data_IF_683935652461
#
_entry.id   IF_683935652461
#
_cell.length_a   1.000
_cell.length_b   1.000
_cell.length_c   1.000
_cell.angle_alpha   90.00
_cell.angle_beta   90.00
_cell.angle_gamma   90.00
#
_symmetry.space_group_name_H-M   'P 1'
#
loop_
_entity.id
_entity.type
_entity.pdbx_description
1 polymer ?
#
# COMPACT_ATOMS: atom_id res chain seq x y z
N UNK A 1 -57.62 -41.41 33.56
CA UNK A 1 -57.60 -41.95 32.69
C UNK A 1 -56.93 -41.27 31.74
N UNK A 2 -55.73 -41.70 31.28
CA UNK A 2 -54.93 -42.38 29.89
C UNK A 2 -54.95 -40.90 28.82
N UNK A 3 -54.05 -40.67 27.90
CA UNK A 3 -52.73 -41.33 27.45
C UNK A 3 -52.13 -40.66 27.00
N UNK A 4 -50.96 -41.27 26.96
CA UNK A 4 -49.42 -40.88 26.08
C UNK A 4 -49.12 -40.16 24.99
N UNK A 5 -48.39 -39.04 24.78
CA UNK A 5 -47.11 -39.97 24.24
C UNK A 5 -46.63 -38.62 23.60
N UNK A 6 -45.36 -38.20 23.46
CA UNK A 6 -44.31 -38.81 23.23
C UNK A 6 -43.06 -37.68 22.75
N UNK A 7 -41.85 -38.28 23.65
CA UNK A 7 -40.52 -38.39 22.90
C UNK A 7 -39.83 -36.57 22.77
N UNK A 8 -38.78 -36.53 23.61
CA UNK A 8 -37.40 -35.95 22.97
C UNK A 8 -36.44 -35.84 21.86
N UNK A 9 -35.94 -35.19 21.86
CA UNK A 9 -34.20 -35.14 21.94
C UNK A 9 -34.00 -33.34 22.66
N UNK A 10 -33.24 -33.42 23.56
CA UNK A 10 -31.65 -33.67 23.62
C UNK A 10 -30.93 -33.31 22.78
N UNK A 11 -30.61 -31.39 23.20
CA UNK A 11 -29.77 -30.84 22.44
C UNK A 11 -28.74 -30.53 23.49
N UNK A 12 -27.69 -31.71 23.76
CA UNK A 12 -26.49 -30.99 24.38
C UNK A 12 -25.59 -30.13 23.14
N UNK A 13 -25.23 -28.84 23.75
CA UNK A 13 -24.25 -28.09 23.68
C UNK A 13 -22.82 -27.97 24.72
N UNK A 14 -22.27 -29.13 23.92
CA UNK A 14 -20.76 -28.90 24.19
C UNK A 14 -20.35 -27.55 24.86
N UNK A 15 -20.32 -27.30 25.54
CA UNK A 15 -18.75 -25.84 25.69
C UNK A 15 -17.26 -26.63 25.45
N UNK A 16 -17.07 -26.35 24.08
CA UNK A 16 -15.77 -26.24 23.59
C UNK A 16 -14.58 -25.50 24.31
N UNK A 17 -14.34 -25.93 25.16
CA UNK A 17 -12.85 -25.18 26.35
C UNK A 17 -11.82 -25.34 25.18
N UNK A 18 -11.07 -24.56 24.80
CA UNK A 18 -10.26 -24.36 23.63
C UNK A 18 -9.17 -24.13 24.09
N UNK A 19 -8.15 -25.18 24.30
CA UNK A 19 -6.70 -24.89 24.91
C UNK A 19 -6.07 -23.38 24.68
N UNK A 20 -5.55 -22.20 25.11
CA UNK A 20 -4.62 -21.56 24.71
C UNK A 20 -3.18 -22.23 24.97
N UNK A 21 -2.88 -23.19 23.91
CA UNK A 21 -1.45 -23.00 23.68
C UNK A 21 -0.45 -21.84 23.03
N UNK A 22 -0.36 -21.41 24.50
CA UNK A 22 0.83 -19.87 23.81
C UNK A 22 2.13 -21.15 23.54
N UNK A 23 2.33 -20.87 22.47
CA UNK A 23 3.70 -21.15 22.17
C UNK A 23 4.32 -19.96 21.87
N UNK A 24 5.29 -20.04 23.25
CA UNK A 24 6.09 -18.92 23.34
C UNK A 24 7.47 -19.63 22.87
N UNK A 25 7.76 -20.01 21.49
CA UNK A 25 9.09 -19.84 21.33
C UNK A 25 9.76 -18.87 21.76
N UNK A 26 10.82 -18.80 22.96
CA UNK A 26 11.44 -17.96 22.96
C UNK A 26 13.15 -18.19 21.98
N UNK A 27 12.67 -17.65 20.92
CA UNK A 27 14.58 -17.20 19.81
C UNK A 27 14.78 -16.79 21.05
N UNK A 28 16.00 -17.95 21.36
CA UNK A 28 17.19 -17.73 21.78
C UNK A 28 17.96 -16.85 20.80
N UNK A 29 17.94 -15.69 20.78
CA UNK A 29 18.95 -15.08 19.32
C UNK A 29 20.33 -15.75 19.49
N UNK A 30 20.49 -16.50 18.18
CA UNK A 30 21.92 -17.18 18.18
C UNK A 30 22.93 -15.19 17.50
N UNK A 31 23.27 -14.81 18.65
CA UNK A 31 23.99 -13.74 18.82
C UNK A 31 25.36 -13.13 17.91
N UNK A 32 25.34 -14.68 16.70
CA UNK A 32 26.89 -14.87 16.14
C UNK A 32 26.33 -13.77 14.83
N UNK A 33 24.93 -14.16 14.12
CA UNK A 33 24.72 -12.67 13.12
C UNK A 33 23.43 -12.15 13.30
N UNK A 34 23.12 -11.13 12.93
CA UNK A 34 22.32 -10.20 13.57
C UNK A 34 20.96 -11.17 12.35
N UNK A 35 19.90 -10.65 12.04
CA UNK A 35 19.09 -11.41 11.30
C UNK A 35 19.15 -9.88 10.34
N UNK A 36 18.90 -10.58 9.50
CA UNK A 36 19.51 -9.59 7.84
C UNK A 36 18.01 -8.65 7.48
N UNK A 37 18.97 -7.46 7.69
CA UNK A 37 17.55 -6.42 7.23
C UNK A 37 16.29 -6.64 6.78
N UNK A 38 15.33 -6.54 7.06
CA UNK A 38 14.37 -6.70 6.74
C UNK A 38 13.76 -6.22 5.75
N UNK A 39 14.26 -4.65 5.20
CA UNK A 39 14.18 -4.11 3.96
C UNK A 39 14.99 -4.85 3.03
N UNK A 40 16.49 -5.23 2.67
CA UNK A 40 17.07 -6.07 2.37
C UNK A 40 15.98 -7.08 1.48
N UNK A 41 15.72 -7.88 2.42
CA UNK A 41 14.78 -8.88 2.60
C UNK A 41 13.48 -8.39 1.39
N UNK A 42 12.83 -7.41 1.91
CA UNK A 42 11.70 -7.10 0.67
C UNK A 42 12.14 -6.60 -0.06
N UNK A 43 13.54 -5.65 -0.50
CA UNK A 43 14.03 -5.38 -1.69
C UNK A 43 14.13 -6.62 -2.72
N UNK A 44 15.04 -7.12 -1.95
CA UNK A 44 15.19 -8.67 -3.29
C UNK A 44 13.70 -9.51 -3.83
N UNK A 45 13.04 -9.35 -2.55
CA UNK A 45 11.37 -10.04 -3.19
C UNK A 45 10.89 -9.22 -4.38
N UNK A 46 10.91 -7.66 -4.38
CA UNK A 46 10.54 -6.63 -5.19
C UNK A 46 11.00 -6.92 -6.27
N UNK A 47 12.69 -7.25 -6.13
CA UNK A 47 13.64 -7.27 -7.04
C UNK A 47 13.20 -8.60 -8.33
N UNK A 48 12.81 -9.87 -7.91
CA UNK A 48 12.71 -10.88 -8.56
C UNK A 48 10.86 -10.86 -8.89
N UNK A 49 10.18 -9.90 -8.35
CA UNK A 49 8.39 -10.15 -9.01
C UNK A 49 9.17 -8.73 -10.00
N UNK A 50 10.01 -7.98 -9.98
CA UNK A 50 10.77 -7.01 -11.51
C UNK A 50 10.35 -7.99 -12.65
N UNK A 51 11.61 -9.07 -11.82
CA UNK A 51 12.00 -9.65 -12.98
C UNK A 51 11.12 -10.26 -13.37
N UNK A 52 10.13 -11.59 -12.93
CA UNK A 52 9.27 -12.03 -13.46
C UNK A 52 7.86 -11.53 -13.96
N UNK A 53 7.40 -10.05 -13.64
CA UNK A 53 6.60 -9.12 -14.26
C UNK A 53 6.58 -8.31 -15.48
N UNK A 54 8.03 -8.46 -15.62
CA UNK A 54 8.90 -7.68 -16.80
C UNK A 54 8.88 -9.24 -17.76
N UNK A 55 8.69 -10.19 -17.49
CA UNK A 55 8.45 -11.25 -18.85
C UNK A 55 7.66 -11.03 -19.37
N UNK A 56 6.55 -11.33 -18.01
CA UNK A 56 4.91 -11.07 -18.49
C UNK A 56 4.56 -10.12 -19.88
N UNK A 57 5.19 -8.83 -19.20
CA UNK A 57 5.03 -7.18 -20.02
C UNK A 57 5.66 -7.35 -21.68
N UNK A 58 6.37 -8.65 -21.50
CA UNK A 58 7.02 -8.63 -23.17
C UNK A 58 6.04 -9.54 -24.10
N UNK A 59 5.08 -10.28 -23.40
CA UNK A 59 3.74 -11.01 -24.51
C UNK A 59 2.55 -9.79 -23.81
N UNK A 60 2.19 -8.81 -23.32
CA UNK A 60 0.90 -7.72 -22.81
C UNK A 60 1.47 -6.77 -22.86
N UNK A 61 1.25 -6.18 -24.23
CA UNK A 61 1.27 -4.94 -24.12
C UNK A 61 0.76 -3.61 -23.03
N UNK A 62 -0.43 -4.22 -22.57
CA UNK A 62 -1.48 -3.63 -21.63
C UNK A 62 -0.58 -3.58 -20.19
N UNK A 63 -0.01 -4.10 -20.24
CA UNK A 63 0.94 -3.96 -18.65
C UNK A 63 2.15 -3.36 -19.14
N UNK A 64 2.89 -2.68 -18.18
CA UNK A 64 3.88 -1.19 -17.69
C UNK A 64 4.59 -2.04 -16.64
N UNK A 65 5.88 -2.38 -16.63
CA UNK A 65 6.31 -2.72 -15.66
C UNK A 65 7.85 -1.56 -14.88
N UNK A 66 7.92 -1.51 -13.50
CA UNK A 66 9.10 -0.40 -13.14
C UNK A 66 9.24 -1.67 -12.05
N UNK A 67 10.96 -1.31 -11.27
CA UNK A 67 11.11 -1.85 -9.91
C UNK A 67 9.98 -0.78 -8.99
N UNK A 68 9.48 -2.00 -8.41
CA UNK A 68 8.24 -1.89 -7.26
C UNK A 68 7.31 -1.71 -7.85
N UNK A 69 6.71 -1.50 -9.06
CA UNK A 69 5.10 -0.93 -9.49
C UNK A 69 4.80 -2.23 -11.10
N UNK A 70 3.34 -2.36 -10.56
CA UNK A 70 2.70 -2.89 -12.43
C UNK A 70 1.56 -2.08 -12.25
N UNK A 71 1.16 -1.94 -13.81
CA UNK A 71 0.36 -0.55 -14.17
C UNK A 71 -0.30 -1.63 -15.14
N UNK A 72 -1.87 -2.30 -15.30
CA UNK A 72 -2.20 -2.57 -16.06
C UNK A 72 -3.07 -1.86 -16.70
N UNK A 73 -3.37 -1.49 -17.97
CA UNK A 73 -4.16 -0.68 -18.55
C UNK A 73 -5.62 -1.38 -19.10
N UNK A 74 -5.62 -2.68 -19.02
CA UNK A 74 -6.63 -3.13 -19.26
C UNK A 74 -7.55 -3.38 -17.90
N UNK A 75 -7.11 -3.32 -16.46
CA UNK A 75 -8.09 -3.18 -15.60
C UNK A 75 -8.21 -1.69 -14.78
N UNK A 76 -7.05 -1.25 -15.83
CA UNK A 76 -6.78 0.40 -15.29
C UNK A 76 -6.44 0.37 -13.71
N UNK A 77 -5.61 -0.05 -13.70
CA UNK A 77 -5.17 -0.22 -12.09
C UNK A 77 -3.64 -0.49 -12.00
N UNK A 78 -3.24 0.61 -11.03
CA UNK A 78 -2.09 0.54 -10.76
C UNK A 78 -1.37 -0.55 -9.35
N UNK A 79 -0.38 -1.05 -9.37
CA UNK A 79 -0.06 -1.64 -7.88
C UNK A 79 1.24 -1.24 -7.57
N UNK A 80 1.53 -1.02 -6.02
CA UNK A 80 2.67 -0.46 -6.18
C UNK A 80 2.99 -1.27 -4.60
N UNK A 81 4.39 -1.97 -5.10
CA UNK A 81 4.98 -2.69 -3.84
C UNK A 81 5.82 -1.99 -2.70
N UNK A 82 5.50 -2.09 -1.55
CA UNK A 82 5.69 -1.51 -0.27
C UNK A 82 5.72 -2.44 0.96
N UNK A 83 6.48 -1.90 1.91
CA UNK A 83 6.37 -2.41 3.06
C UNK A 83 5.76 -1.27 4.71
N UNK A 84 5.72 -2.18 5.32
CA UNK A 84 4.45 -1.19 6.34
C UNK A 84 5.88 -0.63 6.79
N UNK A 85 5.06 0.55 7.24
CA UNK A 85 6.51 1.45 8.53
C UNK A 85 5.55 0.95 10.00
N UNK A 86 4.95 0.06 9.67
CA UNK A 86 4.13 -0.44 11.65
C UNK A 86 3.95 0.62 12.07
N UNK A 87 3.23 1.17 12.13
CA UNK A 87 2.35 2.51 12.95
C UNK A 87 1.40 1.78 13.71
N UNK A 88 1.68 2.48 15.06
CA UNK A 88 0.50 1.94 16.08
C UNK A 88 -0.90 2.48 15.84
N UNK A 89 -2.08 2.00 16.20
CA UNK A 89 -3.03 2.60 16.32
C UNK A 89 -2.78 3.87 17.30
N UNK A 90 -3.44 4.76 16.93
CA UNK A 90 -3.83 6.31 17.59
C UNK A 90 -2.00 7.30 16.89
N UNK A 91 -1.03 6.31 15.95
CA UNK A 91 0.08 7.11 15.69
C UNK A 91 -1.10 8.39 14.45
N UNK A 92 -0.11 9.64 14.43
CA UNK A 92 -0.45 10.50 13.41
C UNK A 92 -0.32 9.67 11.76
N UNK A 93 -1.02 10.00 11.05
CA UNK A 93 -0.92 9.60 9.82
C UNK A 93 -1.12 10.99 8.91
N UNK A 94 0.03 11.14 8.14
CA UNK A 94 -0.04 12.34 6.92
C UNK A 94 -0.44 11.73 5.71
N UNK A 95 0.38 10.61 5.38
CA UNK A 95 0.93 9.98 4.19
C UNK A 95 0.52 8.51 3.89
N UNK A 96 -1.06 8.39 3.11
CA UNK A 96 -1.04 7.02 2.66
C UNK A 96 0.11 5.91 2.09
N UNK A 97 1.35 6.55 1.68
CA UNK A 97 2.10 5.75 0.96
C UNK A 97 3.12 7.24 0.12
N UNK A 98 4.83 6.85 0.86
CA UNK A 98 5.18 8.02 0.90
C UNK A 98 7.12 6.79 0.34
N UNK A 99 7.70 7.46 -0.40
CA UNK A 99 8.65 7.11 -1.57
C UNK A 99 10.09 6.39 -0.41
N UNK A 100 10.89 5.20 -0.62
CA UNK A 100 12.32 5.19 0.34
C UNK A 100 12.74 6.74 0.93
N UNK A 101 12.99 7.34 -0.09
CA UNK A 101 13.66 8.94 0.59
C UNK A 101 13.26 9.51 1.00
N UNK A 102 11.86 9.74 1.10
CA UNK A 102 10.94 10.53 1.93
C UNK A 102 11.84 11.12 3.47
N UNK A 103 12.02 9.79 4.21
CA UNK A 103 12.43 10.33 5.58
C UNK A 103 10.89 10.44 6.69
N UNK A 104 9.65 10.51 5.86
CA UNK A 104 8.49 10.39 6.58
C UNK A 104 7.96 8.84 6.77
N UNK A 105 8.68 8.09 7.63
CA UNK A 105 8.39 6.38 7.70
C UNK A 105 7.71 6.96 8.77
N UNK A 106 7.49 7.84 9.51
CA UNK A 106 6.91 8.17 11.22
C UNK A 106 5.96 8.56 11.04
N UNK A 107 5.09 8.76 9.93
CA UNK A 107 3.94 9.78 9.55
C UNK A 107 3.12 9.01 8.93
N UNK A 108 4.20 8.17 7.84
CA UNK A 108 3.25 6.98 6.46
C UNK A 108 2.56 5.91 7.15
N UNK A 109 1.32 5.19 6.20
CA UNK A 109 1.09 3.89 6.02
C UNK A 109 1.99 2.27 5.62
N UNK A 110 2.85 3.04 4.67
CA UNK A 110 4.00 2.11 3.89
C UNK A 110 4.81 3.24 3.38
N UNK A 111 6.09 2.64 2.83
CA UNK A 111 6.81 2.61 1.99
C UNK A 111 7.27 2.06 0.95
N UNK A 112 6.98 2.72 -0.27
CA UNK A 112 6.91 2.20 -1.70
C UNK A 112 8.37 2.01 -1.87
N UNK A 113 8.91 0.54 -2.76
CA UNK A 113 9.79 0.60 -3.45
C UNK A 113 9.59 1.04 -4.79
N UNK A 114 8.65 1.93 -5.50
CA UNK A 114 8.66 2.45 -6.84
C UNK A 114 9.13 4.08 -6.59
N UNK A 115 9.78 4.55 -7.37
CA UNK A 115 10.03 5.75 -7.60
C UNK A 115 8.81 7.10 -8.06
N UNK A 116 8.43 7.94 -7.19
CA UNK A 116 7.32 8.76 -7.67
C UNK A 116 7.07 8.98 -9.09
N UNK A 117 7.72 9.39 -9.77
CA UNK A 117 8.03 9.81 -11.23
C UNK A 117 7.35 8.28 -11.84
N UNK A 118 7.69 7.05 -11.39
CA UNK A 118 7.11 5.70 -12.13
C UNK A 118 5.76 5.86 -11.74
N UNK A 119 4.68 5.99 -10.64
CA UNK A 119 3.91 5.93 -10.39
C UNK A 119 2.86 7.35 -10.83
N UNK A 120 3.73 8.24 -11.19
CA UNK A 120 3.04 9.15 -11.98
C UNK A 120 2.71 8.93 -13.42
N UNK A 121 3.78 8.08 -13.78
CA UNK A 121 3.55 7.83 -15.34
C UNK A 121 2.69 6.12 -15.29
N UNK A 122 2.50 5.38 -14.40
CA UNK A 122 1.85 4.32 -14.38
C UNK A 122 0.16 4.96 -14.55
N UNK A 123 -0.21 6.13 -13.49
CA UNK A 123 -1.53 6.65 -14.01
C UNK A 123 -2.15 6.82 -15.01
N UNK A 124 -1.04 7.83 -16.11
CA UNK A 124 -1.18 8.17 -16.77
C UNK A 124 -1.38 7.17 -17.80
N UNK A 125 -0.27 6.09 -18.10
CA UNK A 125 -0.56 5.17 -18.72
C UNK A 125 -1.61 3.66 -18.77
N UNK A 126 -2.17 4.24 -17.74
CA UNK A 126 -3.69 3.70 -17.65
C UNK A 126 -4.68 4.38 -17.63
N UNK A 127 -4.37 5.65 -18.37
CA UNK A 127 -5.31 6.64 -19.36
C UNK A 127 -5.88 7.78 -18.18
N UNK A 128 -5.02 7.88 -16.99
CA UNK A 128 -5.41 9.06 -16.36
C UNK A 128 -4.95 9.94 -16.38
N UNK A 129 -5.34 11.80 -16.24
CA UNK A 129 -4.97 12.60 -16.86
C UNK A 129 -4.57 13.20 -14.96
N UNK A 130 -3.09 14.29 -15.04
CA UNK A 130 -2.94 14.79 -13.65
C UNK A 130 -4.13 15.87 -13.88
N UNK A 131 -4.29 16.04 -12.79
CA UNK A 131 -5.24 17.41 -12.41
C UNK A 131 -4.25 18.41 -12.05
N UNK A 132 -4.69 19.36 -10.99
CA UNK A 132 -4.02 20.65 -11.08
C UNK A 132 -4.38 20.37 -9.30
N UNK A 133 -2.85 20.46 -8.57
CA UNK A 133 -2.80 20.35 -7.01
C UNK A 133 -3.09 21.76 -6.30
N UNK A 134 -3.27 21.60 -4.97
CA UNK A 134 -3.93 22.97 -4.31
C UNK A 134 -2.80 24.10 -4.51
N UNK A 135 -2.93 25.51 -5.10
CA UNK A 135 -2.34 26.54 -4.94
C UNK A 135 -2.98 27.89 -3.69
N UNK A 136 -2.49 28.33 -2.94
CA UNK A 136 -3.38 29.16 -2.07
C UNK A 136 -3.06 30.34 -2.97
N UNK A 137 -1.65 30.80 -3.27
CA UNK A 137 -1.48 31.89 -4.26
C UNK A 137 -2.64 32.15 -5.58
N UNK A 138 -2.63 30.84 -5.67
CA UNK A 138 -3.45 30.88 -7.12
C UNK A 138 -5.00 30.75 -6.61
N UNK A 139 -5.67 31.20 -5.56
CA UNK A 139 -6.91 30.92 -5.25
C UNK A 139 -7.69 29.49 -5.10
N UNK A 140 -6.85 28.53 -5.18
CA UNK A 140 -7.25 27.19 -5.55
C UNK A 140 -7.03 26.23 -4.20
N UNK A 141 -7.89 26.04 -3.38
CA UNK A 141 -7.79 25.89 -1.93
C UNK A 141 -8.16 24.10 -2.70
N UNK A 142 -8.74 23.80 -3.24
CA UNK A 142 -8.86 22.58 -3.61
C UNK A 142 -8.44 21.56 -4.81
N UNK A 143 -7.74 20.45 -4.62
CA UNK A 143 -7.01 19.74 -5.97
C UNK A 143 -8.33 19.43 -6.87
N UNK A 144 -7.77 19.57 -8.23
CA UNK A 144 -8.93 19.37 -8.97
C UNK A 144 -8.15 18.15 -9.94
N UNK A 145 -9.30 17.00 -10.21
CA UNK A 145 -8.34 16.09 -11.36
C UNK A 145 -9.13 14.70 -11.25
N UNK A 146 -8.89 13.47 -12.19
CA UNK A 146 -9.93 12.33 -11.63
C UNK A 146 -9.21 11.51 -10.04
N UNK A 147 -10.34 10.82 -9.87
CA UNK A 147 -9.95 10.06 -8.46
C UNK A 147 -9.85 8.99 -8.72
N UNK A 148 -8.52 8.77 -7.70
CA UNK A 148 -8.19 7.19 -7.43
C UNK A 148 -8.75 6.29 -6.04
N UNK A 149 -8.96 5.28 -6.43
CA UNK A 149 -9.53 4.20 -5.40
C UNK A 149 -7.46 3.76 -4.98
N UNK A 150 -7.39 4.35 -3.73
CA UNK A 150 -6.51 3.90 -2.87
C UNK A 150 -6.81 2.47 -2.09
N UNK A 151 -6.25 1.37 -1.99
CA UNK A 151 -5.81 0.03 -1.46
C UNK A 151 -4.92 -0.44 -0.96
N UNK A 152 -5.30 -1.24 0.49
CA UNK A 152 -4.05 -1.52 0.84
C UNK A 152 -3.66 -3.51 0.73
N UNK A 153 -3.35 -4.31 0.06
CA UNK A 153 -3.40 -5.53 0.21
C UNK A 153 -2.54 -6.35 0.87
N UNK A 154 -2.36 -6.85 2.11
CA UNK A 154 -0.89 -7.47 2.91
C UNK A 154 -0.83 -8.82 1.94
N UNK A 155 0.41 -8.66 1.65
CA UNK A 155 0.77 -9.81 0.99
C UNK A 155 1.18 -11.05 2.58
N UNK A 156 0.38 -11.82 2.25
CA UNK A 156 0.64 -12.69 3.80
C UNK A 156 1.92 -13.41 3.24
N UNK A 157 3.33 -13.50 4.14
CA UNK A 157 4.12 -14.27 3.56
C UNK A 157 4.08 -16.32 3.49
N UNK A 158 2.27 -16.46 4.60
CA UNK A 158 2.53 -17.66 5.09
C UNK A 158 0.90 -17.71 3.65
N UNK A 159 0.71 -16.90 2.76
CA UNK A 159 -0.29 -17.23 1.91
C UNK A 159 -1.24 -17.14 2.24
N UNK A 160 -2.10 -16.72 3.57
CA UNK A 160 -3.18 -16.36 4.07
C UNK A 160 -4.16 -15.41 3.46
N UNK A 161 -5.48 -15.25 3.12
CA UNK A 161 -6.13 -13.70 2.15
C UNK A 161 -6.30 -13.42 3.37
N UNK A 162 -5.83 -11.82 3.05
CA UNK A 162 -6.04 -10.40 4.11
C UNK A 162 -6.94 -9.87 3.47
N UNK A 163 -7.81 -8.98 3.89
CA UNK A 163 -8.83 -8.46 3.74
C UNK A 163 -8.10 -7.12 2.98
N UNK A 164 -8.59 -7.12 1.45
CA UNK A 164 -7.98 -5.54 1.12
C UNK A 164 -8.46 -4.38 1.47
N UNK A 165 -8.41 -3.43 2.15
CA UNK A 165 -8.87 -2.05 3.13
C UNK A 165 -8.55 -0.81 2.32
N UNK A 166 -9.49 -0.11 2.40
CA UNK A 166 -9.08 1.52 2.00
C UNK A 166 -8.03 2.25 2.40
N UNK A 167 -7.65 3.03 2.01
CA UNK A 167 -6.74 3.74 2.86
C UNK A 167 -7.61 4.44 3.85
N UNK A 168 -8.24 5.05 2.93
CA UNK A 168 -9.69 6.10 4.10
C UNK A 168 -9.98 5.41 5.00
N UNK A 169 -9.99 4.05 5.04
CA UNK A 169 -10.95 3.48 6.14
C UNK A 169 -9.35 2.92 7.35
N UNK A 170 -8.28 2.97 7.18
CA UNK A 170 -7.44 2.78 8.09
C UNK A 170 -6.55 4.06 8.92
N UNK A 171 -7.53 5.32 8.58
CA UNK A 171 -7.12 6.73 9.25
C UNK A 171 -8.13 6.95 10.30
N UNK A 172 -8.62 7.04 11.41
CA UNK A 172 -9.36 7.47 11.90
C UNK A 172 -9.22 9.37 11.71
N UNK A 173 -10.26 9.80 11.65
CA UNK A 173 -10.72 11.58 12.25
C UNK A 173 -10.79 11.80 13.06
N UNK A 174 -9.98 12.50 13.83
CA UNK A 174 -9.81 12.78 15.66
C UNK A 174 -11.76 13.91 15.82
N UNK A 175 -11.99 14.25 14.87
CA UNK A 175 -12.82 15.12 15.52
C UNK A 175 -14.26 14.46 15.03
N UNK A 176 -14.41 13.08 14.75
CA UNK A 176 -15.58 12.85 14.66
C UNK A 176 -15.54 11.38 14.78
N UNK A 177 -13.80 10.70 15.33
CA UNK A 177 -13.99 9.26 15.98
C UNK A 177 -14.04 7.84 15.15
N UNK A 178 -14.39 8.52 13.73
CA UNK A 178 -14.62 7.79 12.59
C UNK A 178 -13.81 7.44 11.44
N UNK A 179 -13.66 6.90 11.04
CA UNK A 179 -12.86 6.36 9.48
C UNK A 179 -13.11 7.58 8.73
N UNK A 180 -12.20 8.10 7.82
CA UNK A 180 -11.64 8.89 6.95
C UNK A 180 -13.20 8.34 5.59
N UNK A 181 -14.06 9.51 4.61
CA UNK A 181 -15.25 9.15 4.06
C UNK A 181 -14.21 8.42 2.93
N UNK A 182 -15.00 7.48 2.28
CA UNK A 182 -14.41 6.65 0.83
C UNK A 182 -14.22 7.88 -0.33
N UNK A 183 -14.24 8.57 -0.24
CA UNK A 183 -13.96 9.86 -1.80
C UNK A 183 -13.32 9.04 -2.99
N UNK A 184 -11.76 8.44 -2.43
CA UNK A 184 -10.80 8.17 -3.07
C UNK A 184 -9.87 9.93 -3.04
N UNK A 185 -8.78 9.79 -3.56
CA UNK A 185 -7.84 10.84 -3.85
C UNK A 185 -7.93 11.07 -5.10
N UNK A 186 -7.49 12.49 -5.20
CA UNK A 186 -7.34 13.19 -6.65
C UNK A 186 -6.15 13.17 -7.01
N UNK A 187 -5.73 12.81 -8.15
CA UNK A 187 -4.74 12.75 -8.98
C UNK A 187 -4.06 14.27 -9.64
N UNK A 188 -2.85 14.34 -9.01
CA UNK A 188 -2.95 16.02 -9.69
C UNK A 188 -1.65 16.07 -10.12
N UNK A 189 -0.83 15.04 -9.75
CA UNK A 189 0.92 14.76 -10.43
C UNK A 189 2.05 15.68 -9.12
N UNK A 190 3.03 15.36 -9.39
CA UNK A 190 3.81 17.05 -9.07
C UNK A 190 4.26 17.29 -9.99
N UNK A 191 5.12 18.99 -9.78
CA UNK A 191 5.70 19.51 -10.62
C UNK A 191 7.56 19.04 -11.58
N UNK A 192 7.74 19.59 -12.05
CA UNK A 192 9.27 18.68 -13.09
C UNK A 192 10.36 20.09 -12.14
N UNK A 193 11.34 19.75 -11.94
CA UNK A 193 11.96 20.93 -11.80
C UNK A 193 13.55 20.92 -12.42
N UNK A 194 14.09 21.40 -12.53
CA UNK A 194 15.82 21.78 -13.43
C UNK A 194 16.30 20.42 -11.97
N UNK A 195 16.99 19.43 -12.68
CA UNK A 195 17.96 18.99 -12.00
C UNK A 195 19.12 19.93 -11.34
N UNK A 196 19.84 19.48 -10.17
CA UNK A 196 20.58 20.10 -9.98
C UNK A 196 22.45 19.49 -10.00
N UNK A 197 22.11 18.48 -10.66
CA UNK A 197 23.57 18.00 -11.08
C UNK A 197 23.69 17.41 -12.78
N UNK A 198 24.85 17.25 -12.82
CA UNK A 198 25.36 17.11 -14.26
C UNK A 198 24.81 15.50 -14.68
N UNK A 199 24.23 14.82 -14.04
CA UNK A 199 23.49 13.52 -14.42
C UNK A 199 22.34 13.52 -14.78
N UNK A 200 22.07 15.20 -14.56
CA UNK A 200 20.12 15.31 -15.60
C UNK A 200 20.03 14.71 -16.77
N UNK A 201 18.94 14.36 -16.60
CA UNK A 201 18.39 14.12 -18.28
C UNK A 201 18.43 15.02 -19.51
N UNK A 202 18.98 14.86 -20.59
CA UNK A 202 19.11 15.40 -21.62
C UNK A 202 18.31 16.86 -21.48
N UNK A 203 16.81 16.48 -21.30
CA UNK A 203 15.88 17.87 -20.88
C UNK A 203 16.33 18.97 -19.97
N UNK A 204 17.33 18.39 -18.43
CA UNK A 204 17.57 18.95 -17.68
C UNK A 204 16.76 19.30 -16.27
N UNK A 205 15.04 18.16 -16.88
CA UNK A 205 14.28 18.01 -15.72
C UNK A 205 14.13 16.98 -15.00
N UNK A 206 13.98 16.93 -14.21
CA UNK A 206 13.62 16.32 -12.51
C UNK A 206 12.22 15.90 -12.71
N UNK A 207 11.83 14.82 -11.91
CA UNK A 207 10.10 14.81 -11.03
C UNK A 207 10.48 15.30 -9.59
N UNK A 208 10.31 16.35 -9.44
CA UNK A 208 10.45 17.07 -8.12
C UNK A 208 10.40 15.76 -6.85
N UNK A 209 9.63 15.04 -6.68
CA UNK A 209 8.94 13.87 -6.22
C UNK A 209 10.57 12.84 -5.73
N UNK A 210 10.92 12.82 -6.86
CA UNK A 210 12.26 11.91 -7.13
C UNK A 210 13.26 12.18 -6.47
N UNK A 211 13.75 13.59 -6.15
CA UNK A 211 15.19 14.56 -5.36
C UNK A 211 14.68 14.38 -4.10
N UNK A 212 13.56 14.38 -3.32
CA UNK A 212 14.09 14.22 -1.22
C UNK A 212 15.27 13.89 -0.85
#
# INVERSE_FOLDING_TARGET
MSSQSRLRPFVTALLALGVLLTWTERLTADSTNPPPDPRALHKQIVADWYARDGALARTRPHLWVRPGLVADRGTRRVRVYGESTSLNLGDPVEFPLIAEQSGKDYEALAVSFAQPSDVHRALEFIGLRPGAATSPSGLRFWPRGERVRVTFDLIATNGAATPICRAESLVTDTRTDAPLPETGFVFCGARWTHGTDDTSPATGLVYAADVF
#
